data_IF_266239800516
#
_entry.id   IF_266239800516
#
_cell.length_a   1.000
_cell.length_b   1.000
_cell.length_c   1.000
_cell.angle_alpha   90.00
_cell.angle_beta   90.00
_cell.angle_gamma   90.00
#
_symmetry.space_group_name_H-M   'P 1'
#
loop_
_entity.id
_entity.type
_entity.pdbx_description
1 polymer ?
#
# COMPACT_ATOMS: atom_id res chain seq x y z
N UNK A 1 4.33 13.50 10.22
CA UNK A 1 5.31 12.76 9.29
C UNK A 1 5.00 11.33 9.44
N UNK A 2 4.71 10.92 8.07
CA UNK A 2 4.46 9.67 7.88
C UNK A 2 5.51 8.28 7.65
N UNK A 3 6.45 9.07 6.66
CA UNK A 3 7.82 8.66 6.55
C UNK A 3 9.01 9.07 5.63
N UNK A 4 8.80 10.22 5.03
CA UNK A 4 9.65 11.21 4.61
C UNK A 4 11.25 11.60 5.59
N UNK A 5 11.81 12.48 5.18
CA UNK A 5 12.80 12.56 6.20
C UNK A 5 12.09 14.41 6.47
N UNK A 6 11.51 14.65 5.62
CA UNK A 6 11.16 15.89 6.28
C UNK A 6 9.78 16.66 6.08
N UNK A 7 8.71 16.48 6.76
CA UNK A 7 7.08 17.15 6.44
C UNK A 7 7.36 18.29 6.24
N UNK A 8 5.83 19.13 5.84
CA UNK A 8 5.82 20.23 5.02
C UNK A 8 4.22 20.64 5.62
N UNK A 9 4.11 21.77 6.62
CA UNK A 9 2.67 22.19 6.93
C UNK A 9 2.43 24.05 6.32
N UNK A 10 1.43 23.72 4.98
CA UNK A 10 0.98 25.51 5.15
C UNK A 10 -0.40 25.41 6.35
N UNK A 11 -0.18 27.07 6.56
CA UNK A 11 -1.65 26.98 7.74
C UNK A 11 -2.53 28.39 7.26
N UNK A 12 -3.35 28.34 7.49
CA UNK A 12 -4.46 29.80 7.31
C UNK A 12 -5.08 29.83 8.21
N UNK A 13 -5.19 31.32 9.26
CA UNK A 13 -6.30 30.99 10.28
C UNK A 13 -7.42 32.47 9.39
N UNK A 14 -8.31 31.90 9.45
CA UNK A 14 -9.68 32.77 8.72
C UNK A 14 -9.24 33.24 7.29
N UNK A 15 -8.69 32.09 6.79
CA UNK A 15 -8.40 32.58 5.25
C UNK A 15 -8.31 31.17 4.46
N UNK A 16 -9.25 31.38 3.24
CA UNK A 16 -9.04 30.40 2.21
C UNK A 16 -7.70 30.60 1.94
N UNK A 17 -6.95 29.56 1.12
CA UNK A 17 -5.88 29.49 0.42
C UNK A 17 -5.74 28.39 -0.95
N UNK A 18 -4.73 29.23 -1.92
CA UNK A 18 -4.71 28.13 -3.15
C UNK A 18 -2.91 28.58 -3.10
N UNK A 19 -2.61 27.39 -2.80
CA UNK A 19 -0.84 27.11 -2.23
C UNK A 19 -0.30 26.15 -2.53
N UNK A 20 1.04 26.00 -2.42
CA UNK A 20 2.02 24.76 -3.08
C UNK A 20 3.71 24.82 -2.94
N UNK A 21 4.02 24.06 -3.27
CA UNK A 21 5.49 23.89 -3.42
C UNK A 21 5.71 23.78 -4.74
N UNK A 22 7.16 23.70 -5.20
CA UNK A 22 7.34 23.75 -6.55
C UNK A 22 9.11 23.42 -6.06
N UNK A 23 9.75 22.44 -7.70
CA UNK A 23 10.92 22.30 -7.18
C UNK A 23 11.12 21.76 -8.93
N UNK A 24 12.10 22.42 -9.54
CA UNK A 24 12.46 22.08 -10.84
C UNK A 24 13.52 20.59 -10.63
N UNK A 25 13.83 19.74 -11.34
CA UNK A 25 14.13 18.67 -11.23
C UNK A 25 15.23 18.07 -13.10
N UNK A 26 15.94 18.34 -12.99
CA UNK A 26 17.19 17.64 -14.12
C UNK A 26 16.47 16.10 -14.42
N UNK A 27 16.22 16.34 -15.81
CA UNK A 27 16.04 15.01 -16.33
C UNK A 27 16.25 15.22 -18.02
N UNK A 28 16.46 13.74 -18.48
CA UNK A 28 16.60 13.55 -19.87
C UNK A 28 15.32 14.06 -20.55
N UNK A 29 14.94 14.58 -21.60
CA UNK A 29 14.08 14.73 -22.72
C UNK A 29 13.54 13.76 -22.88
N UNK A 30 12.40 13.19 -23.45
CA UNK A 30 11.54 12.08 -23.33
C UNK A 30 11.50 10.74 -22.52
N UNK A 31 12.07 11.02 -21.34
CA UNK A 31 11.53 10.22 -20.31
C UNK A 31 10.08 10.63 -20.04
N UNK A 32 9.59 9.46 -19.86
CA UNK A 32 8.44 9.28 -18.87
C UNK A 32 8.51 9.01 -17.53
N UNK A 33 7.82 10.15 -16.67
CA UNK A 33 7.97 10.02 -15.52
C UNK A 33 6.44 9.99 -14.54
N UNK A 34 6.49 9.76 -13.59
CA UNK A 34 5.58 9.79 -12.33
C UNK A 34 5.66 10.13 -11.22
N UNK A 35 4.82 11.21 -10.47
CA UNK A 35 5.11 12.34 -9.28
C UNK A 35 4.21 11.67 -8.31
N UNK A 36 4.28 11.21 -7.21
CA UNK A 36 3.32 10.84 -6.20
C UNK A 36 3.94 12.02 -4.74
N UNK A 37 2.66 12.02 -3.75
CA UNK A 37 3.31 12.93 -2.49
C UNK A 37 1.57 12.33 -1.67
N UNK A 38 2.68 12.10 -0.63
CA UNK A 38 1.66 11.90 0.67
C UNK A 38 0.70 13.51 1.49
N UNK A 39 -0.65 13.09 2.13
CA UNK A 39 -1.01 14.34 2.07
C UNK A 39 -2.00 14.16 3.53
N UNK A 40 -2.29 14.81 4.33
CA UNK A 40 -3.65 14.98 4.96
C UNK A 40 -3.78 16.50 5.45
N UNK A 41 -5.22 16.84 5.29
CA UNK A 41 -5.74 18.03 5.97
C UNK A 41 -6.40 18.33 7.14
N UNK A 42 -6.27 19.08 8.03
CA UNK A 42 -7.20 19.58 9.14
C UNK A 42 -7.87 20.97 8.85
N UNK A 43 -8.82 20.81 8.94
CA UNK A 43 -9.45 22.26 9.45
C UNK A 43 -10.88 21.90 10.04
N UNK A 44 -11.06 23.38 11.05
CA UNK A 44 -11.96 23.42 11.99
C UNK A 44 -12.51 25.04 11.60
N UNK A 45 -13.53 25.02 11.75
CA UNK A 45 -14.28 26.28 11.69
C UNK A 45 -14.79 26.64 13.27
N UNK A 46 -15.06 28.20 13.29
CA UNK A 46 -15.71 28.73 14.48
C UNK A 46 -16.59 29.83 13.85
N UNK A 47 -17.92 29.45 14.19
CA UNK A 47 -18.85 31.08 14.14
C UNK A 47 -19.67 30.86 15.59
N UNK A 48 -19.56 32.22 16.26
CA UNK A 48 -20.13 32.65 17.44
C UNK A 48 -21.80 32.48 16.84
N UNK A 49 -22.41 32.51 15.69
CA UNK A 49 -23.88 32.38 15.60
C UNK A 49 -24.44 31.14 15.30
N UNK A 50 -23.72 30.22 14.94
CA UNK A 50 -23.80 29.22 14.97
C UNK A 50 -22.59 28.06 15.24
N UNK A 51 -22.51 28.23 16.13
CA UNK A 51 -22.01 27.28 17.99
C UNK A 51 -22.26 25.56 17.85
N UNK A 52 -23.54 25.81 17.35
CA UNK A 52 -23.92 24.23 17.79
C UNK A 52 -23.37 23.14 16.40
N UNK A 53 -23.41 24.29 14.78
CA UNK A 53 -22.79 24.07 14.12
C UNK A 53 -20.48 23.23 14.28
N UNK A 54 -20.68 24.31 14.78
CA UNK A 54 -18.88 24.14 14.68
C UNK A 54 -18.43 23.93 16.36
N UNK A 55 -19.25 22.54 17.26
CA UNK A 55 -18.79 22.21 18.37
C UNK A 55 -17.46 22.19 18.73
N UNK A 56 -16.56 21.95 18.12
CA UNK A 56 -14.79 21.71 17.95
C UNK A 56 -13.94 22.71 17.35
N UNK A 57 -13.81 23.92 17.51
CA UNK A 57 -13.07 24.45 16.88
C UNK A 57 -11.78 24.50 16.87
N UNK A 58 -11.47 23.99 18.03
CA UNK A 58 -9.96 23.97 18.11
C UNK A 58 -9.79 22.30 18.47
N UNK A 59 -10.42 21.56 18.49
CA UNK A 59 -9.93 20.07 18.85
C UNK A 59 -9.05 19.59 17.33
N UNK A 60 -7.62 18.87 17.62
CA UNK A 60 -6.80 18.78 17.03
C UNK A 60 -6.98 17.20 16.57
N UNK A 61 -7.68 16.41 17.16
CA UNK A 61 -8.36 15.05 16.55
C UNK A 61 -10.15 15.44 15.98
N UNK A 62 -10.53 16.60 15.37
CA UNK A 62 -11.90 16.68 14.83
C UNK A 62 -11.14 17.54 13.35
N UNK A 63 -11.97 17.15 12.47
CA UNK A 63 -12.35 17.98 11.22
C UNK A 63 -13.21 18.27 11.06
N UNK A 64 -13.93 19.48 10.35
CA UNK A 64 -15.28 19.93 10.05
C UNK A 64 -15.98 18.84 8.41
N UNK A 65 -16.79 18.30 8.84
CA UNK A 65 -17.37 17.16 7.97
C UNK A 65 -17.08 15.79 7.95
N UNK A 66 -15.68 15.63 8.09
CA UNK A 66 -14.79 14.25 8.76
C UNK A 66 -14.92 13.86 10.39
N UNK A 67 -15.36 14.90 10.84
CA UNK A 67 -15.10 13.88 12.41
C UNK A 67 -13.85 13.41 12.97
N UNK A 68 -13.83 12.84 13.76
CA UNK A 68 -12.83 12.24 14.29
C UNK A 68 -12.38 10.69 13.39
N UNK A 69 -12.98 10.51 12.15
CA UNK A 69 -12.01 9.18 11.21
C UNK A 69 -11.29 9.62 10.35
N UNK A 70 -10.85 8.75 9.97
CA UNK A 70 -9.88 9.28 8.65
C UNK A 70 -10.91 8.99 7.31
N UNK A 71 -10.71 10.55 6.69
CA UNK A 71 -11.59 10.33 5.62
C UNK A 71 -10.78 10.44 3.81
N UNK A 72 -11.37 10.00 2.85
CA UNK A 72 -10.43 9.89 1.61
C UNK A 72 -11.65 10.11 0.81
N UNK A 73 -11.78 11.32 -0.09
CA UNK A 73 -12.65 10.86 -1.93
C UNK A 73 -11.84 11.64 -2.97
N UNK A 74 -12.06 11.36 -4.01
CA UNK A 74 -11.98 12.24 -5.12
C UNK A 74 -12.46 13.19 -5.27
N UNK A 75 -11.59 14.45 -5.88
CA UNK A 75 -12.44 15.59 -6.56
C UNK A 75 -13.64 15.35 -7.23
N UNK A 76 -14.39 15.82 -7.04
CA UNK A 76 -15.80 15.59 -7.65
C UNK A 76 -16.88 14.64 -7.74
N UNK A 77 -16.47 13.37 -6.25
CA UNK A 77 -17.19 12.79 -5.97
C UNK A 77 -18.08 13.27 -4.82
N UNK A 78 -19.49 12.72 -5.25
CA UNK A 78 -20.37 13.00 -4.29
C UNK A 78 -20.08 12.96 -2.64
N UNK A 79 -20.00 13.95 -2.09
CA UNK A 79 -19.83 14.10 -0.61
C UNK A 79 -21.39 14.36 -0.03
N UNK A 80 -21.13 13.59 1.07
CA UNK A 80 -22.45 13.79 2.08
C UNK A 80 -22.61 14.83 2.93
N UNK A 81 -21.32 15.41 3.53
CA UNK A 81 -20.97 16.73 4.19
C UNK A 81 -19.88 17.46 3.16
N UNK A 82 -20.83 18.65 2.69
CA UNK A 82 -19.46 19.44 1.60
C UNK A 82 -17.71 19.74 2.40
N UNK A 83 -17.78 19.78 3.44
CA UNK A 83 -16.92 20.56 4.42
C UNK A 83 -15.99 19.34 4.10
N UNK A 84 -16.33 18.21 4.00
CA UNK A 84 -14.92 17.76 3.65
C UNK A 84 -14.29 17.60 1.94
N UNK A 85 -15.04 18.86 1.81
CA UNK A 85 -14.69 18.82 0.31
C UNK A 85 -13.94 20.24 0.41
N UNK A 86 -13.37 20.67 1.49
CA UNK A 86 -13.22 22.22 2.08
C UNK A 86 -11.52 22.06 1.41
N UNK A 87 -10.71 21.33 1.92
CA UNK A 87 -9.34 21.35 1.73
C UNK A 87 -9.37 19.95 -0.02
N UNK A 88 -8.67 20.34 -1.23
CA UNK A 88 -8.42 19.84 -1.97
C UNK A 88 -6.70 19.67 -2.44
N UNK A 89 -6.18 18.77 -2.23
CA UNK A 89 -4.58 18.55 -2.70
C UNK A 89 -4.68 17.90 -3.98
N UNK A 90 -3.29 18.17 -4.99
CA UNK A 90 -3.22 18.02 -6.39
C UNK A 90 -1.61 17.70 -6.04
N UNK A 91 -0.96 16.77 -7.54
CA UNK A 91 0.46 16.86 -7.57
C UNK A 91 0.36 16.85 -9.24
N UNK A 92 1.51 18.32 -9.49
CA UNK A 92 1.81 18.48 -11.14
C UNK A 92 2.94 18.01 -11.27
N UNK A 93 2.94 18.62 -12.65
CA UNK A 93 4.27 18.19 -13.95
C UNK A 93 4.33 19.22 -14.68
N UNK A 94 4.98 19.83 -14.71
CA UNK A 94 5.30 20.88 -16.17
C UNK A 94 6.57 20.02 -16.70
N UNK A 95 6.11 19.35 -17.93
CA UNK A 95 7.17 18.80 -18.73
C UNK A 95 8.02 19.66 -19.81
N UNK A 96 8.21 20.87 -19.83
CA UNK A 96 8.80 21.92 -20.20
C UNK A 96 9.65 22.77 -19.01
N UNK A 97 9.37 22.41 -17.64
CA UNK A 97 10.13 23.32 -16.84
C UNK A 97 9.22 24.75 -16.34
N UNK A 98 8.45 25.10 -16.76
CA UNK A 98 8.23 26.04 -16.61
C UNK A 98 7.19 26.27 -14.88
N UNK A 99 7.52 27.18 -14.59
CA UNK A 99 7.52 27.87 -13.03
C UNK A 99 6.07 28.37 -12.73
N UNK A 100 4.88 28.66 -13.30
CA UNK A 100 3.72 29.00 -13.36
C UNK A 100 2.63 27.70 -13.18
N UNK A 101 2.25 28.09 -12.01
CA UNK A 101 1.49 26.44 -11.56
C UNK A 101 -0.14 26.67 -12.82
N UNK A 102 -0.23 27.89 -12.67
CA UNK A 102 -1.65 28.10 -13.50
C UNK A 102 -1.30 27.96 -15.31
N UNK A 103 0.09 27.53 -15.56
CA UNK A 103 -0.42 27.34 -16.93
C UNK A 103 -0.76 26.43 -17.36
N UNK A 104 -1.07 26.42 -18.94
CA UNK A 104 -1.54 25.18 -19.05
C UNK A 104 -0.59 23.71 -20.10
N UNK A 105 0.54 24.22 -19.64
CA UNK A 105 1.09 23.40 -19.69
C UNK A 105 1.76 22.39 -18.31
N UNK A 106 1.14 22.28 -17.63
CA UNK A 106 1.01 21.94 -16.35
C UNK A 106 0.35 20.48 -16.32
N UNK A 107 1.05 19.49 -16.04
CA UNK A 107 0.18 17.86 -16.07
C UNK A 107 -0.78 17.75 -14.81
N UNK A 108 -1.74 18.37 -14.70
CA UNK A 108 -2.22 17.80 -13.64
C UNK A 108 -2.97 16.52 -13.09
N UNK A 109 -2.75 15.92 -11.90
CA UNK A 109 -3.34 14.20 -11.64
C UNK A 109 -5.12 15.02 -10.92
N UNK A 110 -5.58 13.86 -10.63
CA UNK A 110 -6.62 13.93 -10.03
C UNK A 110 -6.55 14.58 -8.76
N UNK A 111 -7.40 15.31 -8.16
CA UNK A 111 -7.74 15.94 -6.80
C UNK A 111 -8.20 14.73 -5.81
N UNK A 112 -7.62 15.40 -4.60
CA UNK A 112 -8.59 14.56 -3.35
C UNK A 112 -8.11 15.07 -2.34
N UNK A 113 -9.41 14.86 -1.46
CA UNK A 113 -9.72 15.25 -0.18
C UNK A 113 -9.38 14.22 0.58
N UNK A 114 -8.95 14.69 1.62
CA UNK A 114 -7.70 13.36 2.71
C UNK A 114 -7.86 14.49 3.78
N UNK A 115 -8.55 13.90 5.18
CA UNK A 115 -8.37 14.10 6.47
C UNK A 115 -8.06 13.07 7.19
N UNK A 116 -7.53 13.74 8.72
CA UNK A 116 -7.50 12.93 9.63
C UNK A 116 -6.00 11.98 9.44
N UNK A 117 -6.09 11.59 8.61
CA UNK A 117 -5.00 10.05 8.18
C UNK A 117 -4.47 10.56 6.94
N UNK A 118 -2.71 10.22 6.86
CA UNK A 118 -1.93 10.18 5.33
C UNK A 118 -2.37 9.36 4.28
N UNK A 119 -2.84 9.52 3.14
CA UNK A 119 -3.34 8.83 1.77
C UNK A 119 -2.36 10.03 0.68
N UNK A 120 -1.99 8.49 -0.33
CA UNK A 120 -1.90 9.01 -1.25
C UNK A 120 -2.10 10.20 -2.40
N UNK A 121 -1.91 11.39 -2.41
CA UNK A 121 -2.84 12.13 -3.26
C UNK A 121 -2.68 11.39 -4.90
N UNK A 122 -3.55 11.40 -5.51
CA UNK A 122 -3.08 10.55 -6.84
C UNK A 122 -2.10 11.22 -7.86
N UNK A 123 -1.64 10.36 -7.91
CA UNK A 123 -0.22 10.16 -8.46
C UNK A 123 -0.86 10.66 -10.40
N UNK A 124 0.60 11.70 -10.79
CA UNK A 124 0.45 12.02 -12.08
C UNK A 124 1.99 11.61 -12.97
N UNK A 125 1.44 11.26 -14.26
CA UNK A 125 2.48 11.16 -15.14
C UNK A 125 2.80 12.16 -16.04
N UNK A 126 4.04 12.61 -16.80
CA UNK A 126 4.14 13.32 -17.61
C UNK A 126 5.49 12.70 -18.47
N UNK A 127 5.33 13.14 -19.68
CA UNK A 127 6.83 13.04 -20.66
C UNK A 127 7.82 14.24 -20.80
N UNK A 128 8.86 14.21 -19.99
CA UNK A 128 9.91 15.30 -20.17
C UNK A 128 10.06 16.08 -21.61
N UNK A 129 9.65 16.94 -21.43
CA UNK A 129 9.72 17.92 -22.76
C UNK A 129 10.96 18.72 -22.87
N UNK A 130 11.80 19.03 -22.10
CA UNK A 130 13.57 19.77 -21.96
C UNK A 130 14.18 18.79 -20.70
N UNK A 131 15.51 19.51 -20.74
CA UNK A 131 16.34 18.82 -19.67
C UNK A 131 15.90 19.23 -18.09
N UNK A 132 14.79 20.09 -18.03
CA UNK A 132 14.40 20.20 -16.90
C UNK A 132 12.66 20.06 -17.03
N UNK A 133 12.19 19.40 -15.75
CA UNK A 133 10.65 19.67 -15.10
C UNK A 133 10.39 20.58 -14.21
N UNK A 134 9.42 20.66 -13.78
CA UNK A 134 9.13 21.22 -12.95
C UNK A 134 7.75 20.82 -11.96
N UNK A 135 8.34 20.14 -11.14
CA UNK A 135 6.73 19.16 -10.55
C UNK A 135 6.07 20.38 -8.89
N UNK A 136 5.00 20.03 -9.03
CA UNK A 136 4.12 20.51 -8.49
C UNK A 136 3.38 20.22 -6.92
N UNK A 137 3.28 20.35 -5.79
CA UNK A 137 2.31 20.02 -4.86
C UNK A 137 1.63 21.52 -4.57
N UNK A 138 0.02 21.22 -4.91
CA UNK A 138 -1.26 22.27 -4.55
C UNK A 138 -2.08 21.85 -3.52
N UNK A 139 -2.53 23.05 -2.89
CA UNK A 139 -3.61 22.69 -1.85
C UNK A 139 -4.54 23.93 -2.23
N UNK A 140 -5.84 23.64 -1.82
CA UNK A 140 -6.72 24.41 -2.23
C UNK A 140 -7.49 24.48 -0.77
N UNK A 141 -7.80 25.32 -0.07
CA UNK A 141 -8.40 25.46 0.63
C UNK A 141 -9.77 26.80 0.53
N UNK A 142 -10.92 25.93 0.16
CA UNK A 142 -12.55 26.33 -0.25
C UNK A 142 -12.63 27.60 0.57
N UNK A 143 -12.89 27.30 2.16
CA UNK A 143 -13.81 28.02 2.53
C UNK A 143 -12.50 28.37 3.65
N UNK A 144 -13.30 29.72 4.49
CA UNK A 144 -12.36 30.54 5.07
C UNK A 144 -12.56 30.06 6.63
N UNK A 145 -12.09 28.53 6.82
CA UNK A 145 -12.44 28.09 8.30
C UNK A 145 -11.20 28.97 9.40
N UNK A 146 -11.65 28.71 10.10
CA UNK A 146 -10.83 29.49 11.51
C UNK A 146 -9.21 28.42 11.76
N UNK A 147 -9.06 27.14 10.95
CA UNK A 147 -7.75 26.76 10.77
C UNK A 147 -8.06 25.68 9.66
N UNK A 148 -7.54 25.76 8.70
CA UNK A 148 -6.88 25.40 7.16
C UNK A 148 -5.22 24.91 6.95
N UNK A 149 -5.33 23.79 7.53
CA UNK A 149 -3.69 23.33 7.58
C UNK A 149 -3.62 21.86 5.98
N UNK A 150 -3.00 22.25 5.72
CA UNK A 150 -2.66 20.84 4.56
C UNK A 150 -0.93 20.57 4.86
N UNK A 151 -0.84 19.33 5.37
CA UNK A 151 0.01 18.91 5.24
C UNK A 151 0.69 17.86 4.36
N UNK A 152 1.98 17.67 4.18
CA UNK A 152 2.57 16.99 2.89
C UNK A 152 3.53 15.89 3.50
N UNK A 153 3.96 15.35 3.20
CA UNK A 153 5.05 13.98 3.33
C UNK A 153 5.52 13.30 2.45
N UNK A 154 6.71 12.55 2.15
CA UNK A 154 6.51 11.23 1.32
C UNK A 154 6.67 11.66 -0.08
N UNK A 155 7.06 12.67 -0.41
CA UNK A 155 6.72 13.32 -2.09
C UNK A 155 8.14 12.52 -2.90
N UNK A 156 7.65 11.88 -4.04
CA UNK A 156 8.83 10.96 -4.71
C UNK A 156 8.36 11.42 -6.52
N UNK A 157 9.37 11.46 -7.05
CA UNK A 157 9.39 11.37 -8.38
C UNK A 157 9.97 10.16 -8.53
N UNK A 158 9.76 9.54 -9.69
CA UNK A 158 10.24 8.54 -10.76
C UNK A 158 10.24 8.04 -12.03
N UNK A 159 11.39 7.42 -12.92
CA UNK A 159 11.29 7.20 -14.11
C UNK A 159 9.92 5.92 -14.27
N UNK A 160 9.15 6.61 -15.06
CA UNK A 160 8.21 5.67 -15.36
C UNK A 160 8.83 4.40 -16.22
N UNK A 161 9.85 4.49 -17.16
CA UNK A 161 10.28 3.14 -17.25
C UNK A 161 11.02 2.44 -16.48
N UNK A 162 11.79 3.06 -15.52
CA UNK A 162 12.29 2.21 -14.15
C UNK A 162 11.12 1.63 -13.37
N UNK A 163 9.82 1.95 -13.53
CA UNK A 163 8.33 1.43 -13.06
C UNK A 163 8.29 0.48 -13.25
N UNK A 164 8.93 -0.79 -13.37
CA UNK A 164 8.47 -1.86 -12.72
C UNK A 164 9.23 -2.23 -11.61
N UNK A 165 7.92 -2.01 -10.74
CA UNK A 165 7.66 -2.24 -9.30
C UNK A 165 6.56 -1.01 -8.89
N UNK A 166 5.21 -0.78 -9.21
CA UNK A 166 4.50 -0.68 -8.25
C UNK A 166 4.75 -1.82 -7.03
N UNK A 167 4.82 -1.59 -6.25
CA UNK A 167 5.02 -2.70 -4.89
C UNK A 167 4.23 -3.88 -5.22
N UNK A 168 4.68 -5.12 -5.19
CA UNK A 168 4.47 -6.18 -6.12
C UNK A 168 2.99 -6.52 -4.93
N UNK A 169 1.72 -6.94 -5.48
CA UNK A 169 1.14 -6.44 -4.57
C UNK A 169 1.37 -8.07 -3.66
N UNK A 170 1.10 -7.70 -2.23
CA UNK A 170 1.78 -8.31 -1.42
C UNK A 170 1.02 -10.05 -1.65
N UNK A 171 2.10 -10.91 -1.83
CA UNK A 171 2.21 -12.20 -2.04
C UNK A 171 2.59 -12.52 -3.31
N UNK A 172 2.24 -11.49 -4.23
CA UNK A 172 2.25 -12.43 -5.99
C UNK A 172 3.76 -12.52 -5.91
N UNK A 173 4.27 -13.28 -6.06
CA UNK A 173 6.03 -13.95 -6.69
C UNK A 173 6.21 -13.23 -7.71
N UNK A 174 7.41 -13.36 -8.48
CA UNK A 174 8.30 -12.54 -9.25
C UNK A 174 7.82 -13.46 -10.59
N UNK A 175 7.28 -14.91 -9.94
CA UNK A 175 7.45 -16.11 -11.30
C UNK A 175 6.48 -16.92 -10.83
N UNK A 176 5.47 -16.71 -11.38
CA UNK A 176 4.21 -17.98 -11.32
C UNK A 176 4.58 -19.73 -11.47
N UNK A 177 4.81 -20.19 -10.95
CA UNK A 177 5.17 -21.36 -10.93
C UNK A 177 5.07 -22.58 -9.27
N UNK A 178 4.41 -23.62 -9.11
CA UNK A 178 4.01 -24.61 -8.72
C UNK A 178 5.11 -24.68 -7.65
N UNK A 179 4.45 -24.64 -6.46
CA UNK A 179 5.00 -24.40 -4.93
C UNK A 179 4.62 -25.41 -4.29
N UNK A 180 5.17 -26.86 -3.91
CA UNK A 180 5.29 -27.34 -3.08
C UNK A 180 5.96 -27.12 -1.98
N UNK A 181 5.25 -27.10 -0.87
CA UNK A 181 5.62 -27.10 0.88
C UNK A 181 5.19 -28.81 1.14
N UNK A 182 6.62 -29.19 1.91
CA UNK A 182 6.74 -30.56 2.99
C UNK A 182 6.78 -29.74 4.08
N UNK A 183 4.87 -29.76 5.08
CA UNK A 183 4.98 -29.48 6.49
C UNK A 183 5.34 -30.54 7.48
N UNK A 184 6.10 -30.39 8.10
CA UNK A 184 6.47 -31.38 9.09
C UNK A 184 5.63 -31.04 10.71
N UNK A 185 5.01 -32.36 11.01
CA UNK A 185 4.23 -32.40 12.33
C UNK A 185 5.33 -31.56 13.40
N UNK A 186 4.35 -31.06 14.49
CA UNK A 186 4.81 -30.43 15.68
C UNK A 186 5.76 -30.77 16.60
N UNK A 187 6.75 -30.75 16.70
CA UNK A 187 8.16 -31.22 17.57
C UNK A 187 8.97 -32.00 16.41
N UNK A 188 8.72 -32.10 15.27
CA UNK A 188 10.08 -32.81 14.15
C UNK A 188 11.35 -31.72 14.66
N UNK A 189 12.35 -32.36 14.48
CA UNK A 189 13.63 -32.32 14.57
C UNK A 189 14.61 -31.66 13.87
N UNK A 190 15.18 -31.50 13.71
CA UNK A 190 16.20 -31.38 12.67
C UNK A 190 16.73 -32.99 11.47
N UNK A 191 16.11 -33.93 11.84
CA UNK A 191 16.77 -35.36 11.53
C UNK A 191 15.58 -35.31 10.45
N UNK A 192 14.08 -35.04 10.89
CA UNK A 192 12.82 -34.49 10.23
C UNK A 192 13.06 -33.75 8.89
N UNK A 193 13.54 -32.13 9.01
CA UNK A 193 13.89 -31.47 8.13
C UNK A 193 14.92 -32.04 6.94
N UNK A 194 16.26 -32.75 7.51
CA UNK A 194 17.29 -33.39 6.90
C UNK A 194 16.83 -34.28 5.84
N UNK A 195 15.79 -35.01 6.13
CA UNK A 195 15.24 -36.19 5.79
C UNK A 195 14.48 -35.72 4.28
N UNK A 196 13.78 -35.02 4.47
CA UNK A 196 12.93 -34.14 3.66
C UNK A 196 14.28 -33.43 2.24
N UNK A 197 15.08 -32.72 2.63
CA UNK A 197 15.94 -32.43 2.09
C UNK A 197 16.71 -33.48 0.95
N UNK A 198 17.24 -34.34 1.77
CA UNK A 198 17.78 -35.72 1.59
C UNK A 198 16.92 -36.34 -0.03
N UNK A 199 15.29 -36.40 0.58
CA UNK A 199 14.21 -37.24 -0.81
C UNK A 199 14.56 -36.25 -1.47
N UNK A 200 14.29 -35.00 -1.62
CA UNK A 200 14.00 -33.43 -2.88
C UNK A 200 14.59 -33.15 -3.27
N UNK A 201 15.83 -32.37 -2.47
CA UNK A 201 16.57 -31.16 -2.68
C UNK A 201 17.13 -31.30 -4.47
N UNK A 202 17.84 -32.52 -4.88
CA UNK A 202 18.17 -32.67 -6.14
C UNK A 202 17.08 -32.57 -7.12
N UNK A 203 16.03 -33.03 -7.05
CA UNK A 203 15.44 -33.66 -8.29
C UNK A 203 14.15 -32.53 -8.41
N UNK A 204 13.59 -31.96 -6.75
CA UNK A 204 12.18 -31.08 -7.09
C UNK A 204 12.45 -29.79 -6.01
N UNK A 205 13.83 -29.75 -5.47
CA UNK A 205 13.95 -28.34 -4.25
C UNK A 205 12.48 -28.10 -3.88
N UNK A 206 11.72 -28.99 -2.71
CA UNK A 206 10.40 -28.64 -2.39
C UNK A 206 10.40 -27.64 -1.35
N UNK A 207 9.90 -26.81 -1.07
CA UNK A 207 10.08 -25.92 0.21
C UNK A 207 9.45 -26.81 1.65
N UNK A 208 10.24 -26.23 2.96
CA UNK A 208 10.11 -27.22 3.80
C UNK A 208 9.80 -26.69 5.20
N UNK A 209 8.79 -26.88 5.93
CA UNK A 209 9.04 -26.08 7.17
C UNK A 209 8.29 -26.62 8.15
N UNK A 210 7.71 -25.93 9.46
CA UNK A 210 6.79 -26.48 11.12
C UNK A 210 5.86 -25.12 10.95
N UNK A 211 5.55 -24.84 10.24
CA UNK A 211 4.00 -23.44 9.98
C UNK A 211 2.97 -23.88 8.49
N UNK A 212 1.98 -23.88 9.39
CA UNK A 212 0.94 -24.06 8.58
C UNK A 212 0.22 -23.15 7.83
N UNK A 213 0.50 -21.57 8.53
CA UNK A 213 0.72 -19.85 7.97
C UNK A 213 1.79 -20.08 6.85
N UNK A 214 2.70 -20.27 6.98
CA UNK A 214 3.45 -20.18 6.30
C UNK A 214 3.32 -21.55 5.10
N UNK A 215 2.48 -22.66 5.00
CA UNK A 215 2.33 -23.69 3.84
C UNK A 215 1.45 -23.10 3.17
N UNK A 216 0.47 -22.43 3.57
CA UNK A 216 -0.76 -21.43 2.86
C UNK A 216 -0.13 -20.20 2.37
N UNK A 217 0.61 -19.26 2.85
CA UNK A 217 0.46 -17.82 2.41
C UNK A 217 1.04 -17.93 1.22
N UNK A 218 0.82 -16.75 0.02
CA UNK A 218 1.29 -16.55 -1.26
C UNK A 218 -0.15 -16.13 -2.07
N UNK A 219 -0.01 -15.71 -3.51
CA UNK A 219 -0.74 -15.07 -4.51
C UNK A 219 -0.33 -16.08 -5.60
N UNK A 220 -0.64 -17.57 -5.99
CA UNK A 220 -0.02 -18.66 -6.29
C UNK A 220 -0.97 -19.35 -6.99
N UNK A 221 -1.06 -19.37 -8.60
CA UNK A 221 -2.09 -20.13 -9.33
C UNK A 221 -1.77 -21.97 -8.88
N UNK A 222 -0.91 -22.42 -8.39
CA UNK A 222 -0.87 -23.50 -7.94
C UNK A 222 0.35 -23.67 -6.74
N UNK A 223 -0.62 -24.14 -5.23
CA UNK A 223 -0.32 -24.70 -4.08
C UNK A 223 -0.09 -25.93 -3.75
N UNK A 224 0.54 -26.35 -3.14
CA UNK A 224 0.89 -28.03 -2.74
C UNK A 224 0.95 -28.05 -1.30
N UNK A 225 0.47 -28.37 -0.67
CA UNK A 225 1.00 -28.62 0.73
C UNK A 225 1.07 -30.11 1.01
N UNK A 226 1.78 -30.65 1.65
CA UNK A 226 2.25 -32.21 2.03
C UNK A 226 2.16 -32.06 3.21
N UNK A 227 1.01 -32.44 4.06
CA UNK A 227 0.94 -32.68 5.56
C UNK A 227 1.92 -34.09 5.90
N UNK A 228 2.75 -33.85 6.42
CA UNK A 228 3.73 -35.22 7.24
C UNK A 228 2.59 -35.51 8.85
N UNK A 229 2.43 -36.45 8.88
CA UNK A 229 1.62 -36.88 9.77
C UNK A 229 0.70 -36.30 10.49
N UNK A 230 -0.28 -35.78 9.40
CA UNK A 230 -1.28 -35.18 9.65
C UNK A 230 -2.21 -35.51 11.25
N UNK A 231 -2.14 -36.18 11.67
CA UNK A 231 -2.91 -36.78 13.20
C UNK A 231 -1.93 -36.01 14.38
N UNK A 232 -0.68 -35.58 13.80
CA UNK A 232 -0.30 -34.70 14.65
C UNK A 232 -0.55 -32.92 14.95
N UNK A 233 -1.43 -32.89 13.97
CA UNK A 233 -2.07 -31.87 13.43
C UNK A 233 -3.32 -31.74 14.09
N UNK A 234 -3.63 -32.58 14.72
CA UNK A 234 -5.25 -33.00 15.07
C UNK A 234 -6.28 -33.70 13.84
N UNK A 235 -5.40 -34.04 12.69
CA UNK A 235 -5.95 -35.10 11.82
C UNK A 235 -5.97 -34.74 10.64
N UNK A 236 -6.38 -35.74 9.81
CA UNK A 236 -6.42 -34.70 8.30
C UNK A 236 -7.66 -34.05 8.18
N UNK A 237 -8.95 -33.83 8.80
CA UNK A 237 -9.96 -33.20 8.11
C UNK A 237 -9.46 -31.77 8.91
N UNK A 238 -9.33 -31.82 10.37
CA UNK A 238 -8.97 -30.55 10.54
C UNK A 238 -7.84 -29.71 9.99
N UNK A 239 -6.93 -30.06 9.73
CA UNK A 239 -5.86 -29.81 7.98
C UNK A 239 -6.67 -28.97 6.95
N UNK A 240 -7.67 -30.35 6.28
CA UNK A 240 -8.39 -29.97 5.60
C UNK A 240 -9.10 -28.40 5.76
N UNK A 241 -10.23 -28.67 7.08
CA UNK A 241 -10.98 -27.29 7.09
C UNK A 241 -10.04 -26.23 7.23
N UNK A 242 -8.91 -25.95 8.02
CA UNK A 242 -7.85 -24.84 8.07
C UNK A 242 -7.67 -24.27 6.91
N UNK A 243 -6.98 -25.19 5.91
CA UNK A 243 -6.85 -24.28 4.74
C UNK A 243 -7.72 -24.63 3.93
N UNK A 244 -9.02 -24.95 3.70
CA UNK A 244 -10.19 -24.33 3.13
C UNK A 244 -10.58 -23.34 3.93
N UNK A 245 -10.41 -22.40 4.89
CA UNK A 245 -10.98 -21.28 5.39
C UNK A 245 -10.28 -20.61 4.95
N UNK A 246 -8.96 -20.29 5.12
CA UNK A 246 -8.02 -19.52 6.00
C UNK A 246 -7.08 -19.62 4.38
N UNK A 247 -7.10 -20.29 3.64
CA UNK A 247 -5.96 -20.10 2.45
C UNK A 247 -6.50 -21.03 1.11
N UNK A 248 -7.25 -20.46 0.82
CA UNK A 248 -8.76 -21.20 -0.38
C UNK A 248 -7.71 -21.30 -1.16
N UNK A 249 -7.93 -22.29 -2.05
CA UNK A 249 -6.77 -22.47 -2.98
C UNK A 249 -5.72 -23.42 -2.95
N UNK A 250 -5.42 -23.98 -1.44
CA UNK A 250 -4.49 -24.94 -1.20
C UNK A 250 -4.78 -26.37 -1.38
N UNK A 251 -4.02 -27.18 -2.45
CA UNK A 251 -3.75 -28.44 -2.64
C UNK A 251 -3.26 -29.36 -1.52
N UNK A 252 -4.13 -29.79 -0.72
CA UNK A 252 -3.53 -30.34 0.12
C UNK A 252 -3.22 -32.13 -0.30
N UNK A 253 -2.53 -32.61 -0.05
CA UNK A 253 -1.97 -34.34 0.44
C UNK A 253 -1.36 -34.67 2.05
N UNK A 254 -0.93 -35.90 2.22
CA UNK A 254 -0.74 -36.18 3.05
C UNK A 254 0.21 -37.71 3.30
N UNK A 255 1.22 -37.77 3.79
CA UNK A 255 2.01 -38.80 3.99
C UNK A 255 1.89 -38.95 5.48
N UNK A 256 2.42 -40.13 6.05
CA UNK A 256 2.79 -41.21 7.29
C UNK A 256 3.98 -41.61 7.14
N UNK A 257 4.93 -41.07 8.05
CA UNK A 257 6.66 -41.95 8.49
C UNK A 257 6.47 -41.53 9.78
N UNK A 258 6.66 -43.03 10.74
CA UNK A 258 7.08 -42.97 12.04
C UNK A 258 8.45 -42.71 12.29
N UNK A 259 9.74 -42.76 11.12
CA UNK A 259 10.89 -42.19 11.38
C UNK A 259 11.45 -41.75 10.00
N UNK A 260 12.63 -40.56 10.43
CA UNK A 260 12.86 -39.73 9.34
C UNK A 260 13.47 -40.67 7.96
N UNK A 261 14.18 -41.50 8.19
CA UNK A 261 14.34 -42.57 7.01
C UNK A 261 13.08 -43.60 6.52
N UNK A 262 11.86 -43.52 6.96
CA UNK A 262 10.68 -43.77 6.48
C UNK A 262 10.14 -42.62 5.49
N UNK A 263 10.57 -41.32 6.03
CA UNK A 263 9.94 -40.52 5.38
C UNK A 263 10.46 -40.27 3.64
N UNK A 264 11.93 -40.33 3.83
CA UNK A 264 12.39 -40.34 2.91
C UNK A 264 12.07 -41.28 1.75
N UNK A 265 12.13 -42.57 2.24
CA UNK A 265 11.40 -43.45 1.57
C UNK A 265 9.91 -43.15 0.57
N UNK A 266 9.29 -42.88 1.50
CA UNK A 266 7.75 -42.26 0.99
C UNK A 266 7.83 -41.42 -0.28
N UNK A 267 8.73 -40.31 0.33
CA UNK A 267 9.06 -38.94 -0.30
C UNK A 267 9.25 -39.28 -2.03
N UNK A 268 10.47 -40.14 -1.73
CA UNK A 268 11.12 -40.34 -3.23
C UNK A 268 10.17 -41.35 -3.95
N UNK A 269 8.82 -41.81 -3.49
CA UNK A 269 7.74 -42.78 -4.38
C UNK A 269 6.50 -41.78 -4.69
N UNK A 270 6.44 -40.39 -4.51
CA UNK A 270 5.52 -39.50 -4.39
C UNK A 270 5.76 -38.56 -5.80
#
# INVERSE_FOLDING_TARGET
MRSGENGYVLFTVGQAHDSGLLQQIPIEPGKKVRFSAWAHAWSNHQDPESDSLYPHPDDSCWSEGAGYDPFFALEGEKLEDSRTGNITFWVGIDPSGGRNPFSNNVVWGQGAHIYNAYAQVPTVEATAQSELITIFMRANARYQFKHNDAYWDDAELVVADDSIQGTPPRGKPRIQFERFYVLLPPGANSEWASAVVEATWDDNRYTIGGSADDAGIGDLDSRIVLVVNPEKWGGPKVMSQFFSENYPGVRLRSIKAETPLELVTQLREE
#
